data_IF_833463316342
#
_entry.id   IF_833463316342
#
_cell.length_a   1.000
_cell.length_b   1.000
_cell.length_c   1.000
_cell.angle_alpha   90.00
_cell.angle_beta   90.00
_cell.angle_gamma   90.00
#
_symmetry.space_group_name_H-M   'P 1'
#
loop_
_entity.id
_entity.type
_entity.pdbx_description
1 polymer ?
#
# COMPACT_ATOMS: atom_id res chain seq x y z
N UNK A 1 -16.77 1.84 21.04
CA UNK A 1 -16.23 2.30 20.87
C UNK A 1 -15.48 2.84 19.80
N UNK A 2 -15.47 2.95 20.23
CA UNK A 2 -15.04 3.92 19.04
C UNK A 2 -14.09 4.09 19.08
N UNK A 3 -13.85 4.07 18.88
CA UNK A 3 -12.39 3.59 18.47
C UNK A 3 -11.64 4.50 17.79
N UNK A 4 -10.58 4.58 17.26
CA UNK A 4 -10.00 5.50 16.78
C UNK A 4 -9.89 5.11 15.56
N UNK A 5 -9.41 5.48 14.40
CA UNK A 5 -9.13 4.61 12.96
C UNK A 5 -7.68 3.91 12.94
N UNK A 6 -7.56 2.36 12.14
CA UNK A 6 -6.46 2.05 12.50
C UNK A 6 -5.56 2.35 11.15
N UNK A 7 -4.55 2.40 11.66
CA UNK A 7 -3.48 3.55 11.19
C UNK A 7 -2.36 2.52 9.76
N UNK A 8 -2.45 2.70 8.64
CA UNK A 8 -2.32 1.76 7.68
C UNK A 8 -1.24 2.41 6.93
N UNK A 9 0.44 2.03 6.80
CA UNK A 9 1.01 2.72 6.43
C UNK A 9 1.87 1.40 4.97
N UNK A 10 1.42 1.96 3.76
CA UNK A 10 2.01 1.13 2.02
C UNK A 10 3.52 1.31 2.11
N UNK A 11 4.00 0.52 1.66
CA UNK A 11 5.76 0.63 1.82
C UNK A 11 5.83 -0.03 0.36
N UNK A 12 6.62 1.33 -0.58
CA UNK A 12 7.46 0.51 -2.17
C UNK A 12 8.47 1.87 -2.09
N UNK A 13 9.82 0.90 -2.51
CA UNK A 13 11.00 1.38 -2.84
C UNK A 13 10.69 2.97 -2.90
N UNK A 14 10.23 3.21 -4.20
CA UNK A 14 9.95 4.64 -5.10
C UNK A 14 9.21 5.56 -4.09
N UNK A 15 7.85 4.94 -3.71
CA UNK A 15 6.74 6.07 -3.17
C UNK A 15 6.18 6.59 -3.95
N UNK A 16 6.43 6.16 -5.87
CA UNK A 16 5.65 7.55 -6.51
C UNK A 16 4.08 6.67 -7.42
N UNK A 17 4.18 5.15 -7.07
CA UNK A 17 2.63 4.60 -8.07
C UNK A 17 2.10 3.29 -6.89
N UNK A 18 2.40 2.71 -6.76
CA UNK A 18 2.05 1.63 -6.37
C UNK A 18 1.54 1.79 -5.06
N UNK A 19 2.16 2.27 -4.13
CA UNK A 19 1.79 2.64 -2.61
C UNK A 19 0.91 3.94 -2.75
N UNK A 20 1.05 4.77 -3.70
CA UNK A 20 0.03 5.79 -3.37
C UNK A 20 -1.03 5.70 -3.99
N UNK A 21 -1.30 4.51 -4.83
CA UNK A 21 -2.71 3.84 -5.53
C UNK A 21 -3.26 3.37 -4.10
N UNK A 22 -2.79 2.78 -3.52
CA UNK A 22 -2.93 1.52 -2.09
C UNK A 22 -3.24 2.56 -0.85
N UNK A 23 -2.87 3.74 -0.86
CA UNK A 23 -3.34 4.50 -0.02
C UNK A 23 -4.32 5.44 -0.05
N UNK A 24 -4.30 5.71 -1.80
CA UNK A 24 -5.51 6.44 -2.38
C UNK A 24 -6.90 5.62 -2.00
N UNK A 25 -6.83 4.11 -2.38
CA UNK A 25 -7.89 3.41 -2.11
C UNK A 25 -8.26 2.94 -0.67
N UNK A 26 -7.36 2.91 -0.11
CA UNK A 26 -7.82 2.73 1.56
C UNK A 26 -8.81 3.87 2.40
N UNK A 27 -8.10 5.19 1.73
CA UNK A 27 -8.49 6.17 2.36
C UNK A 27 -9.72 6.15 1.85
N UNK A 28 -10.10 6.27 0.20
CA UNK A 28 -11.75 5.89 0.01
C UNK A 28 -12.60 4.66 0.67
N UNK A 29 -12.02 3.74 0.43
CA UNK A 29 -12.96 2.42 0.86
C UNK A 29 -12.96 2.40 2.48
N UNK A 30 -12.14 2.77 2.91
CA UNK A 30 -11.91 2.23 4.62
C UNK A 30 -12.42 4.04 5.28
N UNK A 31 -12.91 4.84 4.75
CA UNK A 31 -13.04 6.35 5.23
C UNK A 31 -14.60 5.79 6.74
N UNK A 32 -13.05 6.64 7.70
CA UNK A 32 -13.99 6.35 9.33
C UNK A 32 -13.19 5.61 9.75
N UNK A 33 -12.76 3.95 9.21
CA UNK A 33 -12.37 3.26 9.79
C UNK A 33 -10.68 3.20 9.80
N UNK A 34 -10.52 3.81 8.84
CA UNK A 34 -8.43 3.46 8.68
C UNK A 34 -8.27 5.02 8.13
N UNK A 35 -7.58 4.89 8.31
CA UNK A 35 -6.40 6.13 7.80
C UNK A 35 -5.05 5.62 7.23
N UNK A 36 -5.46 5.89 5.83
CA UNK A 36 -3.61 5.09 4.97
C UNK A 36 -2.72 6.18 4.51
N UNK A 37 -1.36 5.49 4.78
CA UNK A 37 -0.14 6.28 4.63
C UNK A 37 0.60 5.67 3.87
N UNK A 38 1.61 6.38 2.85
CA UNK A 38 2.42 5.97 1.65
C UNK A 38 3.79 6.63 2.17
N UNK A 39 5.00 5.89 1.77
CA UNK A 39 6.71 6.27 2.09
C UNK A 39 7.16 5.16 1.28
N UNK A 40 8.57 5.53 1.19
CA UNK A 40 9.06 4.64 0.17
C UNK A 40 10.49 4.83 0.79
N UNK A 41 11.86 3.84 0.63
CA UNK A 41 13.12 4.24 1.23
C UNK A 41 13.68 4.65 0.01
N UNK A 42 13.79 4.54 -0.71
CA UNK A 42 14.12 5.62 -1.66
C UNK A 42 13.50 6.42 -2.35
N UNK A 43 12.39 7.52 -2.12
CA UNK A 43 11.11 7.98 -2.67
C UNK A 43 12.15 8.82 -4.49
N UNK A 44 11.14 8.90 -5.02
CA UNK A 44 11.45 9.64 -6.10
C UNK A 44 11.48 11.27 -6.37
N UNK A 45 10.36 11.30 -5.53
CA UNK A 45 10.78 12.93 -4.75
C UNK A 45 9.12 13.08 -5.47
N UNK A 46 8.77 13.11 -6.40
CA UNK A 46 7.83 13.02 -7.35
C UNK A 46 6.53 11.75 -7.68
N UNK A 47 5.41 12.25 -7.39
CA UNK A 47 4.65 10.74 -7.97
C UNK A 47 4.09 10.98 -9.36
N UNK A 48 4.06 9.55 -9.53
CA UNK A 48 4.51 9.10 -11.06
C UNK A 48 3.28 9.76 -11.52
N UNK A 49 3.29 10.85 -12.62
CA UNK A 49 1.70 11.17 -13.62
C UNK A 49 0.65 10.13 -13.96
N UNK A 50 1.43 8.73 -14.36
CA UNK A 50 0.00 7.97 -14.85
C UNK A 50 -0.46 7.69 -14.00
N UNK A 51 -0.11 7.49 -12.62
CA UNK A 51 -1.41 7.26 -11.81
C UNK A 51 -2.05 8.26 -11.17
N UNK A 52 -1.82 9.40 -11.04
CA UNK A 52 -2.51 10.59 -10.73
C UNK A 52 -3.63 10.58 -11.81
N UNK A 53 -3.67 10.52 -13.16
CA UNK A 53 -3.97 10.69 -14.21
C UNK A 53 -4.98 9.66 -13.88
N UNK A 54 -4.87 8.15 -13.55
CA UNK A 54 -5.73 7.66 -13.26
C UNK A 54 -6.63 7.49 -12.30
N UNK A 55 -6.11 8.27 -10.63
CA UNK A 55 -6.84 8.34 -9.96
C UNK A 55 -7.60 9.82 -10.14
N UNK A 56 -7.15 10.46 -11.05
CA UNK A 56 -8.18 11.60 -11.52
C UNK A 56 -9.31 11.32 -11.96
N UNK A 57 -9.38 10.24 -13.01
CA UNK A 57 -10.19 9.83 -14.43
C UNK A 57 -11.26 8.96 -13.25
N UNK A 58 -10.71 8.36 -12.13
CA UNK A 58 -11.70 7.84 -11.10
C UNK A 58 -12.05 8.78 -9.83
N UNK A 59 -12.21 9.60 -9.78
CA UNK A 59 -12.68 10.64 -9.13
C UNK A 59 -12.11 10.92 -7.76
N UNK A 60 -10.70 11.08 -7.52
CA UNK A 60 -10.30 10.65 -6.73
C UNK A 60 -9.44 12.15 -6.91
N UNK A 61 -9.31 13.23 -5.52
CA UNK A 61 -8.44 14.12 -5.08
C UNK A 61 -7.19 14.26 -4.97
N UNK A 62 -6.14 14.36 -5.87
CA UNK A 62 -4.79 14.05 -5.64
C UNK A 62 -3.80 15.33 -5.36
N UNK A 63 -4.50 16.18 -4.73
CA UNK A 63 -4.00 17.44 -4.61
C UNK A 63 -2.76 16.86 -3.32
N UNK A 64 -3.39 16.05 -2.59
CA UNK A 64 -2.65 15.74 -1.04
C UNK A 64 -1.18 15.01 -1.45
N UNK A 65 -1.32 14.13 -2.77
CA UNK A 65 -0.10 12.86 -3.09
C UNK A 65 1.42 13.40 -3.09
N UNK A 66 2.05 12.72 -2.35
CA UNK A 66 3.46 13.31 -2.61
C UNK A 66 4.76 11.94 -2.10
N UNK A 67 5.36 11.97 -2.51
CA UNK A 67 6.51 10.82 -3.33
C UNK A 67 6.94 11.64 -1.70
N UNK A 68 7.47 10.76 -0.46
CA UNK A 68 8.48 11.13 0.76
C UNK A 68 8.90 9.50 1.51
N UNK A 69 9.46 10.12 2.15
CA UNK A 69 10.88 8.72 2.97
C UNK A 69 10.26 8.46 4.01
N UNK A 70 10.32 7.18 4.20
CA UNK A 70 9.54 6.41 5.56
C UNK A 70 10.65 7.31 6.58
N UNK A 71 11.46 7.88 6.92
CA UNK A 71 12.08 8.32 7.52
C UNK A 71 11.26 9.38 8.18
N UNK A 72 9.88 10.17 7.54
CA UNK A 72 9.03 10.89 8.29
C UNK A 72 7.94 10.11 8.81
N UNK A 73 8.04 8.50 8.84
CA UNK A 73 7.21 7.99 9.81
C UNK A 73 7.97 7.28 11.11
N UNK A 74 9.35 7.21 10.96
CA UNK A 74 9.80 6.67 12.17
C UNK A 74 10.16 8.07 13.32
N UNK A 75 9.79 9.28 13.06
CA UNK A 75 9.63 9.83 14.04
C UNK A 75 8.72 9.97 15.47
N UNK A 76 9.15 10.70 16.66
CA UNK A 76 8.72 10.26 17.71
C UNK A 76 6.77 10.70 17.54
N UNK A 77 6.79 12.00 16.76
CA UNK A 77 5.67 12.08 16.78
C UNK A 77 5.17 12.12 15.61
N UNK A 78 5.59 10.77 14.68
CA UNK A 78 4.57 10.12 14.12
C UNK A 78 3.46 9.53 14.14
N UNK A 79 2.41 9.19 13.15
CA UNK A 79 1.48 8.10 13.67
C UNK A 79 1.83 6.95 14.08
N UNK A 80 1.52 6.14 15.29
CA UNK A 80 1.58 4.52 15.17
C UNK A 80 0.89 4.35 14.01
N UNK A 81 1.31 3.16 13.75
CA UNK A 81 0.93 2.14 12.55
C UNK A 81 0.29 0.62 13.51
N UNK A 82 -0.71 0.59 13.23
CA UNK A 82 -1.56 -0.65 13.70
C UNK A 82 -1.30 -2.23 12.42
N UNK A 83 -0.57 -1.42 10.96
CA UNK A 83 -0.75 -2.23 10.07
C UNK A 83 0.66 -1.58 8.46
N UNK A 84 1.24 -2.17 8.12
CA UNK A 84 2.59 -2.01 7.80
C UNK A 84 2.46 -3.04 6.43
N UNK A 85 2.41 -2.86 5.28
CA UNK A 85 2.01 -3.75 4.13
C UNK A 85 3.01 -3.03 3.06
N UNK A 86 3.79 -4.07 2.83
CA UNK A 86 5.17 -3.59 1.56
C UNK A 86 4.42 -4.50 0.34
N UNK A 87 4.03 -3.60 -0.94
CA UNK A 87 3.75 -3.50 -2.49
C UNK A 87 4.79 -3.85 -3.29
N UNK A 88 6.18 -3.88 -3.06
CA UNK A 88 7.14 -4.31 -3.84
C UNK A 88 8.32 -5.04 -3.38
N UNK A 89 8.41 -5.69 -3.71
CA UNK A 89 9.26 -6.72 -3.62
C UNK A 89 10.80 -6.11 -3.15
N UNK A 90 11.21 -5.25 -3.75
CA UNK A 90 12.11 -4.62 -2.82
C UNK A 90 12.04 -4.29 -1.15
N UNK A 91 10.70 -3.40 -1.38
CA UNK A 91 10.40 -2.78 -0.34
C UNK A 91 10.32 -3.79 0.54
N UNK A 92 10.34 -5.61 0.28
CA UNK A 92 9.56 -6.43 1.64
C UNK A 92 11.28 -7.36 1.99
N UNK A 93 12.41 -6.76 1.12
CA UNK A 93 13.49 -7.10 1.76
C UNK A 93 14.31 -5.60 2.55
N UNK A 94 13.74 -4.52 2.50
CA UNK A 94 14.52 -3.92 3.27
C UNK A 94 13.68 -3.58 4.98
N UNK A 95 15.36 -3.47 5.59
CA UNK A 95 14.54 -3.25 7.34
C UNK A 95 14.08 -1.70 7.25
N UNK A 96 12.38 -1.94 7.35
CA UNK A 96 11.99 -0.67 7.94
C UNK A 96 12.00 0.22 9.02
N UNK A 97 12.24 1.23 9.01
CA UNK A 97 12.44 1.79 10.56
C UNK A 97 11.21 1.86 11.49
N UNK A 98 10.37 2.02 10.93
CA UNK A 98 9.10 2.03 11.79
C UNK A 98 8.84 1.07 12.36
N UNK A 99 9.03 1.21 13.21
CA UNK A 99 8.69 -0.46 14.29
C UNK A 99 8.01 0.02 15.61
N UNK A 100 7.87 1.23 15.92
CA UNK A 100 6.83 1.34 17.77
C UNK A 100 5.35 0.87 17.22
N UNK A 101 5.34 0.51 18.44
CA UNK A 101 3.85 -0.25 18.55
C UNK A 101 3.77 -1.71 18.36
N UNK A 102 4.99 -2.61 17.05
CA UNK A 102 5.14 -3.75 16.90
C UNK A 102 3.92 -3.72 15.61
N UNK A 103 3.26 -3.11 14.37
CA UNK A 103 2.67 -3.48 13.55
C UNK A 103 2.53 -4.96 12.87
N UNK A 104 1.28 -4.88 12.92
CA UNK A 104 1.53 -6.23 11.61
C UNK A 104 1.82 -5.65 10.41
N UNK A 105 2.83 -6.80 9.84
CA UNK A 105 3.11 -6.31 8.97
C UNK A 105 3.05 -7.93 7.55
N UNK A 106 2.87 -7.41 6.13
CA UNK A 106 2.87 -8.43 5.62
C UNK A 106 3.00 -7.87 4.10
N UNK A 107 3.65 -8.82 2.99
CA UNK A 107 3.55 -8.24 1.95
C UNK A 107 2.94 -8.84 0.87
N UNK A 108 2.12 -7.62 0.14
CA UNK A 108 0.97 -7.40 -0.81
C UNK A 108 1.42 -6.89 -2.51
N UNK A 109 2.87 -7.72 -2.72
CA UNK A 109 3.67 -7.20 -3.99
C UNK A 109 2.97 -7.41 -5.00
N UNK A 110 2.92 -6.44 -6.24
CA UNK A 110 2.43 -6.16 -7.25
C UNK A 110 3.27 -6.08 -8.79
N UNK A 111 3.17 -6.52 -9.71
CA UNK A 111 4.24 -6.33 -10.76
C UNK A 111 4.22 -4.59 -10.66
N UNK A 112 5.12 -3.71 -11.11
CA UNK A 112 5.38 -2.47 -11.14
C UNK A 112 4.42 -1.60 -12.39
N UNK A 113 3.35 -1.01 -12.34
CA UNK A 113 3.12 -0.33 -13.71
C UNK A 113 4.47 0.47 -14.20
N UNK A 114 4.91 1.16 -13.82
CA UNK A 114 5.63 2.07 -13.87
C UNK A 114 6.49 1.59 -15.06
N UNK A 115 6.89 0.44 -14.89
CA UNK A 115 8.22 -0.91 -15.68
C UNK A 115 7.61 -1.20 -17.13
N UNK A 116 6.01 -0.35 -17.55
CA UNK A 116 5.47 -0.93 -18.62
C UNK A 116 5.54 -0.19 -19.40
N UNK A 117 6.06 -0.96 -20.73
CA UNK A 117 6.64 -0.53 -21.60
C UNK A 117 5.50 -0.91 -23.00
N UNK A 118 5.78 0.36 -24.40
CA UNK A 118 5.11 -0.28 -25.72
C UNK A 118 3.48 1.21 -25.43
N UNK A 119 2.78 0.91 -26.15
CA UNK A 119 2.07 2.31 -26.11
C UNK A 119 1.48 2.99 -25.03
N UNK A 120 1.08 4.01 -24.95
CA UNK A 120 0.16 4.97 -23.76
C UNK A 120 -1.28 4.38 -23.62
N UNK A 121 -1.81 3.72 -24.63
CA UNK A 121 -2.68 2.82 -24.21
C UNK A 121 -2.23 1.90 -23.13
N UNK A 122 -1.22 1.02 -23.64
CA UNK A 122 -0.48 -0.42 -22.83
C UNK A 122 -0.26 0.03 -21.73
N UNK A 123 0.29 1.11 -21.11
CA UNK A 123 1.15 2.05 -20.06
C UNK A 123 0.10 2.20 -19.08
N UNK A 124 -1.24 2.65 -19.68
CA UNK A 124 -2.27 2.84 -18.79
C UNK A 124 -2.82 2.33 -18.48
N UNK A 125 -3.01 0.80 -19.12
CA UNK A 125 -3.44 -0.92 -18.72
C UNK A 125 -2.65 -1.15 -18.08
N UNK A 126 -1.44 -0.97 -17.74
CA UNK A 126 -0.74 -1.51 -16.74
C UNK A 126 -1.21 -1.08 -15.42
N UNK A 127 -1.35 0.53 -15.21
CA UNK A 127 -1.96 1.33 -14.33
C UNK A 127 -3.16 1.04 -13.47
N UNK A 128 -4.08 0.45 -14.68
CA UNK A 128 -5.65 0.08 -14.14
C UNK A 128 -5.57 -1.05 -13.60
N UNK A 129 -4.29 -2.00 -14.12
CA UNK A 129 -4.76 -3.78 -14.03
C UNK A 129 -3.68 -3.08 -12.16
N UNK A 130 -3.07 -2.64 -11.83
CA UNK A 130 -2.31 -2.42 -10.40
C UNK A 130 -3.26 -1.57 -9.90
N UNK A 131 -4.17 -0.59 -9.88
CA UNK A 131 -5.01 -0.53 -9.59
C UNK A 131 -6.32 -1.84 -9.16
N UNK A 132 -6.89 -2.47 -10.12
CA UNK A 132 -7.44 -3.37 -9.99
C UNK A 132 -6.51 -4.83 -8.56
N UNK A 133 -5.58 -4.49 -8.64
CA UNK A 133 -5.27 -5.97 -7.85
C UNK A 133 -5.16 -5.61 -6.39
N UNK A 134 -4.39 -4.18 -6.25
CA UNK A 134 -4.38 -3.38 -5.02
C UNK A 134 -6.03 -2.99 -4.15
N UNK A 135 -7.30 -2.49 -5.23
CA UNK A 135 -8.24 -2.52 -4.63
C UNK A 135 -8.80 -3.94 -4.68
N UNK A 136 -8.95 -5.09 -5.19
CA UNK A 136 -8.92 -6.19 -4.81
C UNK A 136 -9.14 -6.72 -3.12
N UNK A 137 -7.10 -6.50 -2.48
CA UNK A 137 -6.66 -6.79 -1.62
C UNK A 137 -7.46 -5.87 -0.73
N UNK A 138 -7.04 -4.55 -0.46
CA UNK A 138 -7.90 -3.58 0.05
C UNK A 138 -9.59 -3.80 0.56
N UNK A 139 -10.36 -4.20 -0.28
CA UNK A 139 -11.81 -4.54 -0.66
C UNK A 139 -11.87 -6.28 0.94
N UNK A 140 -10.59 -6.82 0.63
CA UNK A 140 -11.20 -7.65 1.41
C UNK A 140 -10.85 -7.64 2.66
N UNK A 141 -9.44 -6.94 2.59
CA UNK A 141 -9.22 -6.35 3.87
C UNK A 141 -9.80 -5.51 5.33
N UNK A 142 -10.79 -4.15 4.61
CA UNK A 142 -11.53 -3.75 4.79
C UNK A 142 -12.60 -4.49 5.40
N UNK A 143 -13.29 -5.49 5.07
CA UNK A 143 -14.18 -6.49 5.24
C UNK A 143 -13.93 -7.41 6.72
N UNK A 144 -12.27 -7.70 6.81
CA UNK A 144 -12.11 -8.61 7.37
C UNK A 144 -12.63 -8.15 9.27
N UNK A 145 -13.14 -9.24 9.92
CA UNK A 145 -13.59 -8.59 11.41
C UNK A 145 -12.21 -8.51 12.41
N UNK A 146 -11.91 -6.94 11.89
CA UNK A 146 -10.38 -6.58 12.54
C UNK A 146 -10.59 -7.44 14.30
N UNK A 147 -11.33 -6.55 14.61
CA UNK A 147 -11.24 -6.95 16.43
C UNK A 147 -11.65 -7.92 16.94
N UNK A 148 -12.76 -8.98 16.05
CA UNK A 148 -12.80 -10.36 16.56
C UNK A 148 -11.82 -11.28 16.11
N UNK A 149 -10.53 -10.94 15.07
CA UNK A 149 -9.91 -12.11 14.97
C UNK A 149 -8.91 -12.09 16.00
N UNK A 150 -8.14 -13.05 16.66
CA UNK A 150 -7.01 -12.94 17.28
C UNK A 150 -5.36 -12.72 16.51
N UNK A 151 -4.38 -12.63 16.74
CA UNK A 151 -3.42 -12.16 16.22
C UNK A 151 -2.69 -13.19 15.16
N UNK A 152 -3.01 -14.53 15.46
CA UNK A 152 -2.28 -15.22 14.93
C UNK A 152 -3.30 -15.54 13.29
N UNK A 153 -4.50 -15.46 13.92
CA UNK A 153 -5.66 -15.59 12.34
C UNK A 153 -5.48 -14.53 11.64
N UNK A 154 -5.37 -13.27 12.42
CA UNK A 154 -5.29 -12.27 11.31
C UNK A 154 -4.06 -12.23 10.48
N UNK A 155 -2.83 -12.73 11.18
CA UNK A 155 -1.64 -12.46 10.49
C UNK A 155 -1.51 -13.89 9.21
N UNK A 156 -1.98 -14.85 9.36
CA UNK A 156 -2.56 -15.81 8.46
C UNK A 156 -3.20 -15.14 7.01
N UNK A 157 -4.52 -14.43 7.48
CA UNK A 157 -5.71 -13.68 6.80
C UNK A 157 -5.12 -12.75 5.70
N UNK A 158 -3.81 -11.75 6.56
CA UNK A 158 -3.55 -10.97 5.89
C UNK A 158 -2.42 -11.55 4.73
N UNK A 159 -1.51 -12.56 5.04
CA UNK A 159 -0.38 -13.21 4.38
C UNK A 159 -1.33 -13.75 3.06
N UNK A 160 -2.49 -14.28 3.35
CA UNK A 160 -3.29 -14.87 2.20
C UNK A 160 -3.56 -13.93 1.22
N UNK A 161 -4.26 -12.64 1.58
CA UNK A 161 -4.63 -11.70 0.87
C UNK A 161 -3.37 -11.37 -0.16
N UNK A 162 -2.30 -11.25 0.75
CA UNK A 162 -1.45 -10.62 -0.37
C UNK A 162 -0.80 -11.99 -1.50
N UNK A 163 -1.22 -12.77 -1.18
CA UNK A 163 -0.74 -13.92 -2.33
C UNK A 163 -1.71 -14.70 -3.50
N UNK A 164 -2.80 -13.43 -3.36
CA UNK A 164 -3.46 -13.51 -4.13
C UNK A 164 -3.68 -13.26 -5.65
N UNK A 165 -4.23 -13.33 -6.88
CA UNK A 165 -4.07 -13.39 -8.22
C UNK A 165 -3.24 -12.19 -8.17
N UNK A 166 -1.72 -12.02 -8.98
CA UNK A 166 -1.23 -11.36 -9.21
C UNK A 166 0.04 -10.44 -8.34
N UNK A 167 0.23 -11.68 -7.19
CA UNK A 167 1.34 -11.38 -6.48
C UNK A 167 2.61 -11.58 -7.26
N UNK A 168 3.15 -10.69 -6.72
CA UNK A 168 4.56 -11.21 -7.27
C UNK A 168 5.49 -11.70 -5.95
N UNK A 169 6.20 -12.65 -6.66
CA UNK A 169 7.23 -13.47 -5.44
C UNK A 169 8.51 -12.74 -4.98
N UNK A 170 9.25 -12.62 -3.57
CA UNK A 170 10.27 -12.17 -3.50
C UNK A 170 11.62 -13.50 -3.34
N UNK A 171 12.81 -13.21 -3.54
CA UNK A 171 13.24 -14.18 -3.68
C UNK A 171 13.74 -14.99 -2.56
N UNK A 172 13.09 -14.50 -1.68
CA UNK A 172 13.12 -15.36 -0.35
C UNK A 172 12.14 -16.41 -0.24
N UNK A 173 11.40 -16.87 -1.51
CA UNK A 173 10.56 -17.22 -1.35
C UNK A 173 10.72 -18.91 -2.09
N UNK A 174 11.68 -18.73 -3.01
CA UNK A 174 12.32 -19.64 -3.37
C UNK A 174 12.71 -21.16 -2.64
#
# INVERSE_FOLDING_TARGET
MADHPYNVLFLCTGNSARSIIAEAILNKTGKGAFRAYSAGSQPKGQVNPHALQLLESLGYDTAGFRSKSWDEFARADAPKFDFVFTVCDNAAAETCPVSPGQPMTAHWGIADPAEAKGTPAQVSMAFKEAYRLLNQRIGIFTSLPLRSLDRLSLRAKLRDIGEMEGATKTSERT
#
